data_IF_688097683224
#
_entry.id   IF_688097683224
#
_cell.length_a   1.000
_cell.length_b   1.000
_cell.length_c   1.000
_cell.angle_alpha   90.00
_cell.angle_beta   90.00
_cell.angle_gamma   90.00
#
_symmetry.space_group_name_H-M   'P 1'
#
loop_
_entity.id
_entity.type
_entity.pdbx_description
1 polymer ?
#
# COMPACT_ATOMS: atom_id res chain seq x y z
N UNK A 1 29.19 15.50 0.94
CA UNK A 1 27.78 16.39 0.06
C UNK A 1 27.20 14.56 0.52
N UNK A 2 25.93 15.33 1.19
CA UNK A 2 25.13 14.11 0.77
C UNK A 2 24.77 13.13 -0.52
N UNK A 3 25.13 12.35 -0.58
CA UNK A 3 24.37 11.36 -1.99
C UNK A 3 23.00 11.38 -1.41
N UNK A 4 22.33 11.98 -2.67
CA UNK A 4 20.99 11.79 -2.97
C UNK A 4 20.30 10.12 -2.89
N UNK A 5 19.66 9.68 -2.05
CA UNK A 5 19.65 8.42 -1.60
C UNK A 5 18.15 7.57 -2.90
N UNK A 6 19.02 7.23 -3.62
CA UNK A 6 17.76 7.16 -4.64
C UNK A 6 16.45 6.10 -4.21
N UNK A 7 15.01 6.47 -4.78
CA UNK A 7 14.05 6.19 -4.14
C UNK A 7 14.04 4.55 -4.49
N UNK A 8 13.59 3.94 -3.63
CA UNK A 8 13.12 2.72 -3.86
C UNK A 8 12.10 2.26 -4.74
N UNK A 9 12.34 1.01 -5.70
CA UNK A 9 10.49 1.51 -6.35
C UNK A 9 8.83 1.22 -5.38
N UNK A 10 9.49 0.58 -4.41
CA UNK A 10 8.67 0.74 -2.92
C UNK A 10 7.52 2.41 -3.09
N UNK A 11 9.38 2.73 -2.80
CA UNK A 11 8.48 4.25 -2.46
C UNK A 11 7.91 5.14 -3.52
N UNK A 12 8.71 4.57 -4.35
CA UNK A 12 7.91 5.64 -5.56
C UNK A 12 6.98 4.81 -6.48
N UNK A 13 6.24 3.59 -6.07
CA UNK A 13 4.54 3.10 -6.26
C UNK A 13 3.94 3.59 -5.36
N UNK A 14 4.10 4.13 -3.59
CA UNK A 14 3.57 4.68 -2.82
C UNK A 14 3.39 5.81 -2.96
N UNK A 15 4.43 6.66 -3.43
CA UNK A 15 3.75 7.79 -3.66
C UNK A 15 3.12 8.36 -5.17
N UNK A 16 3.21 7.98 -5.95
CA UNK A 16 2.02 7.72 -7.39
C UNK A 16 1.37 7.19 -6.75
N UNK A 17 0.31 6.00 -5.96
CA UNK A 17 -1.03 6.16 -5.24
C UNK A 17 -1.42 7.08 -4.32
N UNK A 18 -0.37 7.82 -3.42
CA UNK A 18 -0.84 8.88 -3.10
C UNK A 18 -1.12 10.22 -3.50
N UNK A 19 -0.29 10.50 -4.63
CA UNK A 19 -0.57 11.62 -5.60
C UNK A 19 -2.22 12.38 -5.84
N UNK A 20 -3.13 11.12 -6.06
CA UNK A 20 -4.45 11.19 -6.64
C UNK A 20 -5.43 11.60 -6.13
N UNK A 21 -5.15 12.39 -4.93
CA UNK A 21 -6.68 13.15 -4.06
C UNK A 21 -8.25 12.71 -4.73
N UNK A 22 -8.26 13.20 -6.30
CA UNK A 22 -9.38 13.22 -6.26
C UNK A 22 -10.33 12.16 -6.85
N UNK A 23 -9.16 10.39 -6.60
CA UNK A 23 -9.21 9.54 -6.68
C UNK A 23 -9.40 8.57 -4.88
N UNK A 24 -8.97 9.20 -4.44
CA UNK A 24 -8.90 8.57 -3.28
C UNK A 24 -10.17 9.22 -2.74
N UNK A 25 -10.52 10.15 -3.06
CA UNK A 25 -11.96 10.61 -2.36
C UNK A 25 -13.65 9.89 -3.18
N UNK A 26 -13.37 9.27 -4.25
CA UNK A 26 -14.27 8.40 -4.96
C UNK A 26 -14.18 7.71 -4.56
N UNK A 27 -13.02 7.08 -3.75
CA UNK A 27 -13.07 5.46 -3.40
C UNK A 27 -13.55 5.46 -1.82
N UNK A 28 -13.07 6.66 -1.31
CA UNK A 28 -14.17 7.27 0.39
C UNK A 28 -15.05 7.21 0.09
N UNK A 29 -16.07 7.72 -0.79
CA UNK A 29 -17.59 8.06 -1.24
C UNK A 29 -18.02 6.69 -1.20
N UNK A 30 -17.29 5.37 -1.77
CA UNK A 30 -18.57 4.36 -1.96
C UNK A 30 -18.05 3.82 -0.57
N UNK A 31 -17.48 3.67 0.50
CA UNK A 31 -17.29 3.38 1.58
C UNK A 31 -18.99 3.64 2.21
N UNK A 32 -19.15 2.48 3.11
CA UNK A 32 -20.96 2.97 4.04
C UNK A 32 -20.09 3.82 5.32
N UNK A 33 -21.00 4.87 5.42
CA UNK A 33 -20.40 5.69 6.70
C UNK A 33 -20.13 5.74 7.16
N UNK A 34 -20.69 4.40 8.11
CA UNK A 34 -20.04 3.40 9.21
C UNK A 34 -19.03 3.08 9.87
N UNK A 35 -18.00 2.24 8.30
CA UNK A 35 -16.80 2.18 7.94
C UNK A 35 -15.54 3.00 7.66
N UNK A 36 -16.35 3.78 7.08
CA UNK A 36 -15.75 5.18 6.71
C UNK A 36 -15.14 6.33 7.94
N UNK A 37 -16.14 6.01 8.82
CA UNK A 37 -16.18 6.54 10.26
C UNK A 37 -14.97 6.19 10.98
N UNK A 38 -14.96 4.69 10.63
CA UNK A 38 -14.15 3.38 11.85
C UNK A 38 -12.51 3.63 10.60
N UNK A 39 -12.41 4.18 9.63
CA UNK A 39 -11.14 3.92 8.89
C UNK A 39 -10.55 5.46 9.48
N UNK A 40 -11.44 6.38 9.19
CA UNK A 40 -10.61 7.84 8.82
C UNK A 40 -9.92 8.45 10.08
N UNK A 41 -10.11 7.59 11.10
CA UNK A 41 -9.33 7.90 12.37
C UNK A 41 -8.14 7.26 13.13
N UNK A 42 -7.84 6.14 12.23
CA UNK A 42 -6.34 5.25 12.11
C UNK A 42 -5.35 5.73 11.31
N UNK A 43 -4.44 5.44 11.83
CA UNK A 43 -3.46 5.50 10.94
C UNK A 43 -2.93 3.94 11.10
N UNK A 44 -2.15 3.64 9.60
CA UNK A 44 -1.84 2.47 9.92
C UNK A 44 -0.13 1.96 9.25
N UNK A 45 0.39 1.24 9.74
CA UNK A 45 1.87 1.55 8.75
C UNK A 45 2.49 0.24 7.94
N UNK A 46 2.95 0.28 7.02
CA UNK A 46 2.81 -0.35 5.69
C UNK A 46 4.79 -0.88 5.96
N UNK A 47 5.32 -2.16 5.88
CA UNK A 47 6.79 -2.31 5.91
C UNK A 47 6.90 -3.09 5.29
N UNK A 48 7.55 -2.55 4.25
CA UNK A 48 8.46 -3.51 2.75
C UNK A 48 9.45 -3.73 3.00
N UNK A 49 10.04 -4.60 3.54
CA UNK A 49 11.05 -4.60 4.02
C UNK A 49 12.23 -5.41 3.06
N UNK A 50 13.36 -4.80 2.50
CA UNK A 50 14.33 -4.95 1.67
C UNK A 50 14.66 -4.09 0.84
N UNK A 51 15.50 -4.36 0.18
CA UNK A 51 16.65 -3.05 -0.67
C UNK A 51 15.74 -2.33 -1.58
N UNK A 52 14.36 -2.74 -2.01
CA UNK A 52 13.62 -2.34 -3.19
C UNK A 52 12.53 -1.72 -1.90
N UNK A 53 12.01 -1.72 -0.83
CA UNK A 53 11.34 -1.52 -0.01
C UNK A 53 10.96 -0.35 0.63
N UNK A 54 10.29 0.18 1.64
CA UNK A 54 10.31 1.71 2.66
C UNK A 54 9.30 1.03 4.04
N UNK A 55 9.57 2.15 4.78
CA UNK A 55 8.29 2.29 5.51
C UNK A 55 7.35 3.42 5.46
N UNK A 56 6.01 3.25 5.67
CA UNK A 56 4.75 4.55 5.17
C UNK A 56 4.25 4.13 6.21
N UNK A 57 3.60 5.22 6.65
CA UNK A 57 2.66 5.25 7.99
C UNK A 57 1.71 6.40 6.99
N UNK A 58 0.43 5.83 7.26
CA UNK A 58 -0.55 6.02 6.18
C UNK A 58 -1.85 6.26 7.39
N UNK A 59 -2.06 7.44 6.70
CA UNK A 59 -3.31 8.48 7.51
C UNK A 59 -4.75 8.26 6.23
N UNK A 60 -5.58 7.89 6.49
CA UNK A 60 -6.87 8.18 5.93
C UNK A 60 -8.06 9.29 6.73
N UNK A 61 -7.98 10.06 5.74
CA UNK A 61 -9.27 10.62 5.79
C UNK A 61 -10.53 11.15 4.68
N UNK A 62 -11.52 11.84 5.12
CA UNK A 62 -13.17 12.17 4.26
C UNK A 62 -12.21 12.58 2.89
N UNK A 63 -11.14 13.38 2.64
CA UNK A 63 -10.27 14.11 2.16
C UNK A 63 -9.39 13.01 1.10
N UNK A 64 -9.13 12.14 1.41
CA UNK A 64 -7.81 11.13 0.64
C UNK A 64 -7.08 10.30 1.72
N UNK A 65 -6.19 10.01 1.20
CA UNK A 65 -5.03 8.83 2.34
C UNK A 65 -3.73 9.66 1.77
N UNK A 66 -3.44 9.71 3.07
CA UNK A 66 -2.00 10.66 3.04
C UNK A 66 -0.73 10.29 3.79
N UNK A 67 0.06 10.35 3.81
CA UNK A 67 1.77 9.98 4.60
C UNK A 67 1.83 10.60 5.78
N UNK A 68 1.91 9.99 6.73
CA UNK A 68 2.65 10.62 8.09
C UNK A 68 3.76 10.63 8.41
N UNK A 69 4.22 11.34 9.17
CA UNK A 69 5.84 11.40 9.74
C UNK A 69 6.25 10.58 10.95
N UNK A 70 4.36 10.55 11.41
CA UNK A 70 4.39 10.34 13.12
C UNK A 70 3.99 8.80 13.27
N UNK A 71 4.52 7.61 13.88
CA UNK A 71 3.99 6.85 14.19
C UNK A 71 3.53 6.65 15.58
N UNK A 72 3.24 7.53 16.18
CA UNK A 72 1.78 8.07 17.19
C UNK A 72 0.49 7.58 16.37
N UNK A 73 -0.15 6.72 17.65
CA UNK A 73 -1.08 6.14 17.47
C UNK A 73 -1.44 5.33 15.88
N UNK A 74 -0.62 4.89 15.48
CA UNK A 74 -0.26 3.55 14.42
C UNK A 74 -1.26 2.28 15.56
N UNK A 75 -2.18 2.17 14.81
CA UNK A 75 -3.30 1.11 14.90
C UNK A 75 -3.04 -0.40 14.64
N UNK A 76 -2.45 0.01 13.41
CA UNK A 76 -2.37 -1.53 12.12
C UNK A 76 -1.12 -1.94 11.63
N UNK A 77 -0.30 -2.94 11.57
CA UNK A 77 1.23 -2.75 10.96
C UNK A 77 0.81 -3.92 9.90
N UNK A 78 1.25 -3.55 8.61
CA UNK A 78 0.92 -4.31 7.50
C UNK A 78 2.61 -4.59 7.11
N UNK A 79 2.98 -6.10 7.39
CA UNK A 79 4.50 -6.54 6.30
C UNK A 79 4.52 -7.31 5.80
N UNK A 80 5.63 -7.04 4.92
CA UNK A 80 5.43 -7.98 3.83
C UNK A 80 7.02 -7.76 2.99
N UNK A 81 8.08 -8.85 2.54
CA UNK A 81 8.98 -8.01 1.60
C UNK A 81 8.91 -7.55 0.34
N UNK A 82 10.00 -6.86 0.21
CA UNK A 82 9.78 -6.05 -1.29
C UNK A 82 9.57 -7.09 -2.47
N UNK A 83 10.47 -7.92 -2.26
CA UNK A 83 9.80 -9.47 -3.33
C UNK A 83 8.02 -9.37 -3.55
N UNK A 84 7.35 -9.83 -2.25
CA UNK A 84 5.71 -9.87 -2.59
C UNK A 84 5.19 -8.73 -2.94
N UNK A 85 5.88 -7.56 -1.88
CA UNK A 85 5.06 -6.13 -2.70
C UNK A 85 5.04 -6.22 -4.30
N UNK A 86 6.50 -6.16 -4.74
CA UNK A 86 6.07 -6.28 -6.54
C UNK A 86 5.41 -6.98 -6.73
N UNK A 87 5.68 -8.18 -6.74
CA UNK A 87 4.96 -9.13 -7.13
C UNK A 87 3.46 -9.16 -7.01
N UNK A 88 2.82 -8.86 -5.83
CA UNK A 88 1.22 -8.48 -5.79
C UNK A 88 1.04 -7.29 -6.57
N UNK A 89 2.17 -6.47 -6.92
CA UNK A 89 1.70 -5.17 -8.10
C UNK A 89 1.60 -5.52 -9.45
N UNK A 90 2.93 -6.35 -9.72
CA UNK A 90 2.85 -6.61 -10.95
C UNK A 90 2.10 -7.87 -11.48
N UNK A 91 0.93 -8.45 -10.42
CA UNK A 91 0.09 -9.24 -11.15
C UNK A 91 0.90 -11.08 -10.71
N UNK A 92 2.08 -11.39 -10.35
CA UNK A 92 2.96 -12.39 -10.25
C UNK A 92 1.97 -13.05 -8.99
N UNK A 93 1.56 -12.50 -8.09
CA UNK A 93 1.22 -12.97 -6.90
C UNK A 93 -0.76 -11.96 -6.46
N UNK A 94 -1.36 -13.38 -6.38
CA UNK A 94 -2.60 -12.64 -5.24
C UNK A 94 -2.78 -12.26 -4.23
N UNK A 95 -3.00 -11.25 -3.90
CA UNK A 95 -2.71 -11.02 -2.02
C UNK A 95 -4.04 -11.72 -1.35
N UNK A 96 -4.55 -12.17 -1.57
CA UNK A 96 -4.95 -13.27 -0.78
C UNK A 96 -4.34 -14.59 -0.55
N UNK A 97 -3.96 -14.99 -1.82
CA UNK A 97 -2.75 -16.23 -1.46
C UNK A 97 -1.51 -15.61 -0.78
N UNK A 98 -1.08 -14.52 -0.83
CA UNK A 98 0.12 -13.75 -0.27
C UNK A 98 -0.19 -14.02 1.63
N UNK A 99 -1.75 -13.43 1.96
CA UNK A 99 -1.92 -13.77 3.04
C UNK A 99 -1.66 -15.14 3.64
N UNK A 100 -2.27 -15.83 3.15
CA UNK A 100 -2.73 -17.48 3.11
C UNK A 100 -1.35 -17.72 3.38
N UNK A 101 -0.29 -17.43 2.71
CA UNK A 101 0.79 -17.96 3.03
C UNK A 101 1.91 -17.35 3.66
N UNK A 102 1.26 -16.47 4.76
CA UNK A 102 1.58 -15.61 5.58
C UNK A 102 2.90 -14.76 5.11
N UNK A 103 3.39 -15.17 3.49
CA UNK A 103 3.69 -13.59 3.04
C UNK A 103 3.48 -12.27 3.53
N UNK A 104 2.05 -11.93 3.38
CA UNK A 104 1.68 -10.37 4.28
C UNK A 104 1.28 -10.94 5.71
N UNK A 105 2.15 -10.39 6.88
CA UNK A 105 1.86 -10.37 7.77
C UNK A 105 0.90 -9.67 8.56
N UNK A 106 0.08 -9.55 9.75
CA UNK A 106 -0.72 -8.32 10.00
C UNK A 106 -1.19 -8.33 11.76
N UNK A 107 -0.86 -7.21 11.92
CA UNK A 107 -1.31 -6.48 13.14
C UNK A 107 -1.53 -6.01 13.67
N UNK A 108 -2.61 -5.83 14.83
CA UNK A 108 -2.82 -5.02 15.53
C UNK A 108 -4.71 -4.99 15.64
N UNK A 109 -5.53 -3.72 15.69
CA UNK A 109 -6.46 -3.71 16.21
C UNK A 109 -7.84 -4.81 15.24
N UNK A 110 -8.59 -5.43 16.06
CA UNK A 110 -9.40 -6.41 15.39
C UNK A 110 -10.62 -5.88 14.49
N UNK A 111 -10.66 -4.45 14.67
CA UNK A 111 -11.53 -3.69 14.02
C UNK A 111 -11.32 -3.50 12.66
N UNK A 112 -9.66 -3.73 12.60
CA UNK A 112 -9.52 -4.26 10.89
C UNK A 112 -9.96 -5.27 10.50
N UNK A 113 -10.24 -6.51 11.09
CA UNK A 113 -10.51 -7.67 10.42
C UNK A 113 -12.03 -7.18 9.47
N UNK A 114 -12.91 -6.34 10.58
CA UNK A 114 -14.28 -5.87 10.35
C UNK A 114 -14.22 -5.14 9.37
N UNK A 115 -13.50 -4.68 8.55
CA UNK A 115 -12.65 -3.72 8.02
C UNK A 115 -12.46 -3.94 6.37
N UNK A 116 -12.29 -5.76 6.73
CA UNK A 116 -11.50 -6.07 5.26
C UNK A 116 -12.18 -6.47 3.93
N UNK A 117 -13.67 -5.50 4.09
CA UNK A 117 -13.93 -5.51 2.49
C UNK A 117 -13.42 -4.05 1.96
N UNK A 118 -13.10 -3.18 2.83
CA UNK A 118 -12.51 -1.92 2.48
C UNK A 118 -10.61 -2.08 2.26
N UNK A 119 -10.46 -3.28 2.83
CA UNK A 119 -9.11 -3.70 2.75
C UNK A 119 -8.87 -4.09 1.36
N UNK A 120 -10.16 -5.26 0.73
CA UNK A 120 -10.31 -5.67 -0.52
C UNK A 120 -10.31 -4.56 -1.55
N UNK A 121 -11.61 -3.54 -1.69
CA UNK A 121 -11.28 -2.56 -2.09
C UNK A 121 -10.09 -1.50 -2.79
N UNK A 122 -9.07 -1.25 -1.25
CA UNK A 122 -8.32 -0.28 -1.91
C UNK A 122 -7.26 -1.26 -2.60
N UNK A 123 -7.05 -2.82 -2.09
CA UNK A 123 -5.79 -3.56 -2.65
C UNK A 123 -5.91 -3.47 -4.38
N UNK A 124 -7.24 -3.65 -4.20
CA UNK A 124 -7.85 -3.35 -5.42
C UNK A 124 -7.38 -2.64 -6.55
N UNK A 125 -7.82 -1.16 -5.86
CA UNK A 125 -7.83 -0.05 -6.61
C UNK A 125 -6.52 -0.18 -6.76
N UNK A 126 -5.56 -0.11 -5.48
CA UNK A 126 -4.21 -0.02 -5.61
C UNK A 126 -3.09 -0.52 -6.89
N UNK A 127 -3.76 -1.88 -6.66
CA UNK A 127 -2.86 -2.81 -7.80
C UNK A 127 -3.76 -2.81 -8.88
N UNK A 128 -4.74 -2.43 -9.59
CA UNK A 128 -4.79 -1.72 -10.71
C UNK A 128 -4.64 -0.52 -11.43
N UNK A 129 -4.20 0.30 -10.32
CA UNK A 129 -3.64 1.74 -11.08
C UNK A 129 -2.44 1.77 -11.04
N UNK A 130 -1.52 0.78 -10.06
CA UNK A 130 -0.38 0.96 -9.63
C UNK A 130 0.49 0.05 -11.16
N UNK A 131 0.05 -1.45 -11.34
CA UNK A 131 0.21 -2.74 -11.93
C UNK A 131 0.71 -1.69 -13.23
N UNK A 132 0.34 -1.16 -14.28
CA UNK A 132 0.61 -0.24 -15.14
C UNK A 132 2.37 0.09 -14.91
N UNK A 133 2.06 1.10 -13.94
CA UNK A 133 3.39 1.86 -13.67
C UNK A 133 4.81 0.55 -13.52
N UNK A 134 4.26 -0.09 -12.41
CA UNK A 134 5.16 -1.26 -11.48
C UNK A 134 5.68 -1.95 -13.08
N UNK A 135 5.02 -2.06 -13.68
CA UNK A 135 5.09 -3.20 -14.90
C UNK A 135 6.59 -2.63 -15.79
N UNK A 136 6.13 -0.93 -16.02
CA UNK A 136 6.89 -0.14 -17.18
C UNK A 136 8.13 0.48 -15.76
N UNK A 137 8.46 0.37 -15.04
CA UNK A 137 9.34 0.49 -14.33
C UNK A 137 10.44 -0.66 -14.02
N UNK A 138 9.94 -2.11 -14.14
CA UNK A 138 10.95 -3.03 -13.87
C UNK A 138 11.55 -2.95 -15.26
N UNK A 139 10.61 -3.12 -16.42
CA UNK A 139 10.88 -3.03 -17.89
C UNK A 139 12.04 -2.24 -18.05
N UNK A 140 12.42 -1.12 -17.34
CA UNK A 140 13.19 0.06 -17.61
C UNK A 140 14.34 -0.23 -16.81
N UNK A 141 14.12 -0.97 -15.93
CA UNK A 141 15.64 -1.08 -15.43
C UNK A 141 16.06 -2.85 -15.72
N UNK A 142 15.03 -3.21 -16.37
CA UNK A 142 15.26 -4.84 -16.83
C UNK A 142 15.21 -5.75 -15.97
N UNK A 143 14.45 -5.60 -14.86
CA UNK A 143 14.15 -6.38 -14.17
C UNK A 143 13.05 -7.60 -14.46
N UNK A 144 12.37 -6.93 -14.97
CA UNK A 144 10.74 -7.73 -15.68
C UNK A 144 11.15 -7.89 -17.00
N UNK A 145 11.91 -7.73 -17.91
CA UNK A 145 12.05 -8.22 -18.68
C UNK A 145 12.16 -9.91 -19.43
N UNK A 146 12.20 -10.77 -18.54
CA UNK A 146 11.95 -11.78 -18.93
C UNK A 146 13.31 -12.63 -19.82
N UNK A 147 13.98 -11.50 -19.23
CA UNK A 147 15.47 -11.85 -19.89
C UNK A 147 16.15 -13.49 -19.29
#
# INVERSE_FOLDING_TARGET
>A
MPEQKERTVTETLVDFALEDKVEHQAVMAKLPAERLAAVVRRKGKLIVDGDEGGVFIIKMTPYGIFRDNSDSDVRNVIWMTDTTFIDIVIGELEPKTARARDQVLFSGERSLYDAAEIIEIFEKWIITKLRPVAQKMLKAIGKGAGT
#
